data_IF_202729760671
#
_entry.id   IF_202729760671
#
_cell.length_a   1.000
_cell.length_b   1.000
_cell.length_c   1.000
_cell.angle_alpha   90.00
_cell.angle_beta   90.00
_cell.angle_gamma   90.00
#
_symmetry.space_group_name_H-M   'P 1'
#
loop_
_entity.id
_entity.type
_entity.pdbx_description
1 polymer ?
#
# COMPACT_ATOMS: atom_id res chain seq x y z
N UNK A 1 28.18 -47.08 -17.91
CA UNK A 1 28.48 -45.98 -18.43
C UNK A 1 29.60 -44.79 -17.55
N UNK A 2 30.57 -44.52 -18.67
CA UNK A 2 31.67 -43.73 -17.89
C UNK A 2 30.72 -43.31 -17.08
N UNK A 3 32.21 -42.41 -15.85
CA UNK A 3 31.35 -41.26 -14.43
C UNK A 3 30.52 -40.16 -15.10
N UNK A 4 31.10 -39.48 -16.30
CA UNK A 4 30.45 -38.49 -16.55
C UNK A 4 29.17 -38.52 -17.83
N UNK A 5 29.04 -39.54 -18.04
CA UNK A 5 27.41 -40.01 -18.75
C UNK A 5 26.62 -40.53 -17.98
N UNK A 6 26.82 -40.99 -16.66
CA UNK A 6 26.31 -40.83 -15.50
C UNK A 6 25.21 -39.40 -15.09
N UNK A 7 26.35 -39.04 -14.97
CA UNK A 7 26.19 -37.01 -14.13
C UNK A 7 25.18 -36.69 -14.90
N UNK A 8 25.32 -36.52 -16.46
CA UNK A 8 24.67 -35.23 -17.23
C UNK A 8 23.38 -36.72 -17.11
N UNK A 9 23.18 -37.66 -17.08
CA UNK A 9 21.65 -38.30 -17.87
C UNK A 9 21.44 -38.08 -16.41
N UNK A 10 21.69 -37.93 -15.21
CA UNK A 10 20.71 -37.34 -13.96
C UNK A 10 20.44 -36.04 -14.10
N UNK A 11 21.58 -35.33 -14.56
CA UNK A 11 21.43 -33.87 -14.44
C UNK A 11 20.07 -33.41 -15.53
N UNK A 12 19.57 -34.44 -16.46
CA UNK A 12 18.77 -34.32 -17.61
C UNK A 12 17.80 -34.77 -16.92
N UNK A 13 17.65 -35.81 -15.88
CA UNK A 13 16.24 -36.54 -15.99
C UNK A 13 15.54 -35.57 -14.58
N UNK A 14 16.57 -35.06 -14.18
CA UNK A 14 15.89 -33.59 -13.07
C UNK A 14 15.54 -32.75 -13.52
N UNK A 15 15.98 -31.97 -14.73
CA UNK A 15 15.72 -30.84 -15.51
C UNK A 15 14.16 -30.98 -16.34
N UNK A 16 14.18 -32.77 -17.12
CA UNK A 16 13.00 -32.79 -17.19
C UNK A 16 12.06 -33.07 -16.02
N UNK A 17 12.05 -33.42 -15.17
CA UNK A 17 11.25 -33.53 -14.13
C UNK A 17 10.66 -31.61 -13.63
N UNK A 18 11.57 -30.97 -13.33
CA UNK A 18 11.12 -29.85 -13.14
C UNK A 18 10.63 -29.05 -14.43
N UNK A 19 11.05 -29.22 -15.30
CA UNK A 19 10.37 -28.91 -16.46
C UNK A 19 8.97 -29.22 -16.91
N UNK A 20 8.74 -30.86 -16.57
CA UNK A 20 7.30 -30.96 -16.88
C UNK A 20 6.28 -30.31 -14.95
N UNK A 21 6.56 -30.30 -14.33
CA UNK A 21 6.31 -29.31 -12.81
C UNK A 21 6.04 -27.95 -13.32
N UNK A 22 7.29 -26.95 -14.27
CA UNK A 22 6.74 -25.82 -14.77
C UNK A 22 5.79 -25.75 -15.79
N UNK A 23 6.54 -26.43 -16.84
CA UNK A 23 4.88 -26.77 -17.87
C UNK A 23 3.27 -26.82 -17.33
N UNK A 24 3.04 -27.98 -16.27
CA UNK A 24 1.40 -27.81 -16.05
C UNK A 24 1.52 -27.04 -14.73
N UNK A 25 2.42 -25.97 -14.06
CA UNK A 25 1.87 -24.63 -13.47
C UNK A 25 1.82 -23.57 -14.57
N UNK A 26 2.66 -23.51 -15.57
CA UNK A 26 2.65 -22.34 -16.26
C UNK A 26 0.85 -22.53 -17.54
N UNK A 27 0.63 -23.66 -17.60
CA UNK A 27 -0.29 -23.81 -18.36
C UNK A 27 -1.67 -23.53 -17.34
N UNK A 28 -2.12 -23.88 -16.01
CA UNK A 28 -2.52 -23.98 -14.73
C UNK A 28 -2.84 -22.33 -14.48
N UNK A 29 -1.48 -21.73 -14.43
CA UNK A 29 -1.71 -20.25 -14.86
C UNK A 29 -2.65 -19.19 -15.74
N UNK A 30 -2.39 -20.22 -16.96
CA UNK A 30 -2.45 -19.28 -17.99
C UNK A 30 -4.46 -19.03 -18.01
N UNK A 31 -4.42 -20.65 -17.82
CA UNK A 31 -6.11 -20.90 -17.42
C UNK A 31 -6.78 -19.73 -16.70
N UNK A 32 -5.76 -19.81 -15.19
CA UNK A 32 -6.50 -18.96 -14.38
C UNK A 32 -6.78 -17.25 -14.80
N UNK A 33 -6.08 -17.11 -15.57
CA UNK A 33 -5.27 -15.62 -16.07
C UNK A 33 -6.75 -15.27 -17.03
N UNK A 34 -7.00 -16.08 -17.57
CA UNK A 34 -7.99 -16.25 -19.11
C UNK A 34 -9.24 -15.66 -18.17
N UNK A 35 -9.69 -16.82 -17.21
CA UNK A 35 -10.82 -16.58 -16.24
C UNK A 35 -10.86 -15.32 -15.53
N UNK A 36 -9.70 -14.79 -15.16
CA UNK A 36 -9.74 -13.67 -14.24
C UNK A 36 -10.01 -12.49 -15.36
N UNK A 37 -9.37 -12.38 -16.86
CA UNK A 37 -9.36 -11.70 -17.56
C UNK A 37 -11.25 -11.59 -18.22
N UNK A 38 -11.25 -12.48 -18.47
CA UNK A 38 -13.27 -12.79 -19.13
C UNK A 38 -14.05 -12.33 -17.79
N UNK A 39 -14.14 -12.59 -16.11
CA UNK A 39 -14.71 -12.08 -15.45
C UNK A 39 -14.20 -10.61 -15.74
N UNK A 40 -13.30 -9.85 -15.58
CA UNK A 40 -12.58 -8.49 -15.69
C UNK A 40 -13.17 -7.70 -16.38
N UNK A 41 -13.47 -8.30 -17.69
CA UNK A 41 -14.10 -7.78 -18.76
C UNK A 41 -15.40 -7.49 -18.98
N UNK A 42 -15.86 -8.28 -18.01
CA UNK A 42 -17.73 -8.37 -17.93
C UNK A 42 -18.13 -7.47 -16.95
N UNK A 43 -17.25 -7.18 -15.79
CA UNK A 43 -17.52 -6.31 -14.85
C UNK A 43 -16.92 -5.27 -15.08
N UNK A 44 -16.51 -4.54 -15.69
CA UNK A 44 -15.26 -3.61 -16.33
C UNK A 44 -15.96 -2.24 -16.05
N UNK A 45 -17.33 -2.13 -17.17
CA UNK A 45 -17.98 -1.17 -17.23
C UNK A 45 -18.69 -0.07 -16.23
N UNK A 46 -19.07 -1.26 -15.19
CA UNK A 46 -19.56 -0.52 -13.71
C UNK A 46 -19.06 0.08 -13.08
N UNK A 47 -17.46 -0.10 -13.16
CA UNK A 47 -16.34 0.26 -11.96
C UNK A 47 -16.16 1.88 -12.92
N UNK A 48 -15.84 1.74 -14.57
CA UNK A 48 -15.16 2.77 -14.94
C UNK A 48 -15.84 4.06 -14.94
N UNK A 49 -16.70 4.27 -14.25
CA UNK A 49 -17.66 5.64 -14.32
C UNK A 49 -17.34 6.04 -13.05
N UNK A 50 -16.59 5.39 -11.89
CA UNK A 50 -16.39 6.12 -10.60
C UNK A 50 -14.93 6.60 -10.17
N UNK A 51 -15.19 7.82 -9.09
CA UNK A 51 -13.68 7.91 -9.49
C UNK A 51 -12.13 7.30 -8.91
N UNK A 52 -11.63 7.03 -9.21
CA UNK A 52 -10.33 6.73 -8.85
C UNK A 52 -9.99 6.00 -7.32
N UNK A 53 -10.58 7.21 -6.35
CA UNK A 53 -10.53 6.01 -5.08
C UNK A 53 -11.51 5.70 -4.74
N UNK A 54 -12.76 5.83 -5.46
CA UNK A 54 -13.78 4.95 -4.88
C UNK A 54 -13.61 3.54 -5.64
N UNK A 55 -12.80 3.55 -6.67
CA UNK A 55 -12.31 2.34 -7.38
C UNK A 55 -11.22 1.84 -6.63
N UNK A 56 -10.64 2.15 -6.35
CA UNK A 56 -9.54 1.29 -5.60
C UNK A 56 -9.69 1.09 -4.16
N UNK A 57 -10.91 1.63 -3.74
CA UNK A 57 -11.41 0.69 -2.40
C UNK A 57 -12.16 -0.53 -2.92
N UNK A 58 -13.23 -0.12 -3.77
CA UNK A 58 -14.10 -1.37 -4.25
C UNK A 58 -13.43 -2.58 -4.29
N UNK A 59 -12.11 -2.19 -5.19
CA UNK A 59 -10.92 -3.26 -5.34
C UNK A 59 -10.37 -3.72 -4.53
N UNK A 60 -9.71 -2.95 -2.88
CA UNK A 60 -9.58 -3.11 -2.36
C UNK A 60 -9.93 -4.22 -1.82
N UNK A 61 -11.38 -3.95 -1.22
CA UNK A 61 -12.58 -4.66 -0.64
C UNK A 61 -12.67 -6.19 -1.27
N UNK A 62 -12.53 -6.31 -2.54
CA UNK A 62 -13.15 -7.60 -3.32
C UNK A 62 -12.21 -8.25 -3.04
N UNK A 63 -10.42 -7.96 -3.15
CA UNK A 63 -9.53 -8.21 -2.80
C UNK A 63 -9.29 -9.14 -1.52
N UNK A 64 -9.86 -8.57 -0.42
CA UNK A 64 -9.62 -8.56 0.85
C UNK A 64 -10.28 -9.19 2.14
N UNK A 65 -12.04 -8.68 1.55
CA UNK A 65 -12.97 -9.12 2.86
C UNK A 65 -13.16 -10.68 2.29
N UNK A 66 -12.87 -11.73 1.74
CA UNK A 66 -13.10 -12.78 1.72
C UNK A 66 -11.99 -13.59 2.36
N UNK A 67 -10.92 -12.84 2.74
CA UNK A 67 -10.00 -13.16 3.28
C UNK A 67 -10.00 -12.85 5.11
N UNK A 68 -9.40 -14.24 5.92
CA UNK A 68 -9.43 -13.98 7.20
C UNK A 68 -8.36 -12.54 7.98
N UNK A 69 -9.18 -12.07 8.94
CA UNK A 69 -8.32 -10.61 9.44
C UNK A 69 -6.93 -10.81 9.07
N UNK A 70 -6.06 -11.49 9.72
CA UNK A 70 -4.46 -11.93 9.80
C UNK A 70 -4.28 -12.09 8.00
N UNK A 71 -5.29 -12.60 7.26
CA UNK A 71 -4.48 -12.56 5.92
C UNK A 71 -4.56 -11.27 5.11
N UNK A 72 -5.35 -10.61 5.36
CA UNK A 72 -5.68 -9.21 4.72
C UNK A 72 -4.72 -8.74 4.51
N UNK A 73 -3.55 -8.30 3.31
CA UNK A 73 -3.23 -7.07 2.79
C UNK A 73 -3.49 -6.20 1.70
N UNK A 74 -2.92 -4.80 2.40
CA UNK A 74 -3.08 -3.76 2.24
C UNK A 74 -2.11 -3.15 1.37
N UNK A 75 -2.55 -2.52 0.30
CA UNK A 75 -1.48 -1.85 -0.37
C UNK A 75 -0.92 -0.51 0.23
N UNK A 76 -0.12 0.65 -0.65
CA UNK A 76 0.45 1.78 0.13
C UNK A 76 -0.90 2.67 -0.05
N UNK A 77 -1.51 2.64 -1.32
CA UNK A 77 -2.51 3.43 -1.29
C UNK A 77 -4.12 3.12 -0.46
N UNK A 78 -4.24 1.27 -0.37
CA UNK A 78 -5.18 1.39 1.13
C UNK A 78 -5.09 1.94 1.98
N UNK A 79 -3.49 2.18 2.60
CA UNK A 79 -2.98 2.44 4.21
C UNK A 79 -3.77 4.05 3.99
N UNK A 80 -3.11 5.01 2.44
CA UNK A 80 -3.35 6.16 2.90
C UNK A 80 -4.70 6.49 2.79
N UNK A 81 -5.43 6.13 2.22
CA UNK A 81 -6.73 6.06 2.29
C UNK A 81 -7.66 6.18 3.29
N UNK A 82 -7.51 4.53 3.99
CA UNK A 82 -7.51 4.61 5.66
C UNK A 82 -7.18 5.21 6.48
N UNK A 83 -6.02 5.91 6.31
CA UNK A 83 -5.24 7.09 7.22
C UNK A 83 -6.14 8.03 7.03
N UNK A 84 -6.36 8.89 6.14
CA UNK A 84 -6.96 10.40 5.95
C UNK A 84 -8.37 9.77 6.25
N UNK A 85 -9.24 8.91 6.14
CA UNK A 85 -10.48 8.67 6.94
C UNK A 85 -10.29 8.60 9.01
N UNK A 86 -8.99 8.08 9.17
CA UNK A 86 -8.80 7.87 10.43
C UNK A 86 -8.24 9.08 11.20
N UNK A 87 -7.34 9.62 10.64
CA UNK A 87 -7.26 11.07 10.81
C UNK A 87 -8.49 12.32 11.32
N UNK A 88 -9.55 12.02 10.08
CA UNK A 88 -10.83 13.10 10.29
C UNK A 88 -11.21 12.14 11.11
N UNK A 89 -11.44 10.96 11.64
CA UNK A 89 -12.49 11.01 12.85
C UNK A 89 -12.30 8.94 13.23
N UNK A 90 -11.11 9.20 14.21
CA UNK A 90 -11.06 7.54 15.18
C UNK A 90 -12.21 7.34 15.33
N UNK A 91 -13.25 7.29 15.35
CA UNK A 91 -14.69 6.38 16.40
C UNK A 91 -15.38 6.19 14.57
N UNK A 92 -15.20 7.62 14.02
CA UNK A 92 -16.12 6.70 12.53
C UNK A 92 -15.22 5.59 11.68
N UNK A 93 -13.94 5.65 12.09
CA UNK A 93 -12.98 4.39 11.31
C UNK A 93 -13.27 3.64 12.28
N UNK A 94 -13.52 3.60 13.35
CA UNK A 94 -13.60 2.07 14.15
C UNK A 94 -15.08 1.31 13.55
N UNK A 95 -16.18 2.21 13.38
CA UNK A 95 -17.52 1.74 13.13
C UNK A 95 -17.11 1.11 11.68
N UNK A 96 -16.23 1.60 10.58
CA UNK A 96 -16.10 1.18 9.43
C UNK A 96 -15.22 0.21 9.40
N UNK A 97 -14.50 0.09 10.24
CA UNK A 97 -13.61 -1.22 10.49
C UNK A 97 -14.51 -2.70 10.57
N UNK A 98 -15.18 -2.21 11.11
CA UNK A 98 -16.43 -3.51 11.08
C UNK A 98 -17.90 -4.05 10.29
N UNK A 99 -17.58 -2.88 9.81
CA UNK A 99 -18.18 -3.24 7.92
C UNK A 99 -17.23 -3.94 6.73
N UNK A 100 -16.04 -3.09 7.06
CA UNK A 100 -15.00 -2.83 5.54
C UNK A 100 -13.98 -3.33 6.26
N UNK A 101 -13.37 -4.39 5.24
CA UNK A 101 -12.29 -4.57 5.08
C UNK A 101 -11.01 -3.00 5.39
N UNK A 102 -10.72 -3.07 6.71
CA UNK A 102 -10.21 -2.00 6.66
C UNK A 102 -9.03 -2.27 7.45
N UNK A 103 -6.99 -1.99 7.66
CA UNK A 103 -5.81 -1.60 8.06
C UNK A 103 -6.33 -1.33 9.52
N UNK A 104 -5.37 -2.11 10.66
CA UNK A 104 -6.03 -2.16 11.57
C UNK A 104 -5.14 -0.38 12.10
N UNK A 105 -4.97 0.41 13.32
CA UNK A 105 -4.71 1.45 13.96
C UNK A 105 -3.31 0.49 14.22
N UNK A 106 -2.43 -0.35 14.74
CA UNK A 106 -1.59 -0.36 14.75
C UNK A 106 -0.49 -0.47 12.73
N UNK A 107 -1.32 -0.68 12.03
CA UNK A 107 -0.73 -0.65 10.71
C UNK A 107 -0.61 0.56 10.32
N UNK A 108 -1.85 1.74 10.44
CA UNK A 108 -1.29 3.36 10.29
C UNK A 108 -0.80 3.76 10.74
N UNK A 109 -0.71 3.42 12.51
CA UNK A 109 0.84 4.39 13.55
C UNK A 109 1.95 3.74 12.65
N UNK A 110 2.49 2.38 12.25
CA UNK A 110 3.83 1.86 11.79
C UNK A 110 3.71 3.10 10.68
N UNK A 111 2.85 3.31 9.74
CA UNK A 111 2.14 4.05 8.48
C UNK A 111 3.40 5.61 8.56
N UNK A 112 2.81 6.41 9.60
CA UNK A 112 2.89 7.76 10.03
C UNK A 112 4.43 7.63 10.85
N UNK A 113 5.24 6.36 10.97
CA UNK A 113 6.28 6.43 11.82
C UNK A 113 7.56 6.28 11.22
N UNK A 114 7.26 6.47 9.83
CA UNK A 114 8.10 6.54 8.57
C UNK A 114 8.80 7.75 8.81
N UNK A 115 7.45 8.60 9.11
CA UNK A 115 7.66 10.08 8.65
C UNK A 115 8.03 10.50 10.10
N UNK A 116 9.48 10.59 10.29
CA UNK A 116 10.15 11.30 11.40
C UNK A 116 10.15 12.83 11.40
N UNK A 117 9.19 13.38 12.44
CA UNK A 117 8.78 14.82 13.09
C UNK A 117 10.56 14.66 14.20
N UNK A 118 10.92 16.07 14.30
CA UNK A 118 12.07 16.46 14.74
C UNK A 118 12.16 17.94 15.17
N UNK A 119 12.20 18.63 16.37
CA UNK A 119 11.80 19.69 16.53
C UNK A 119 12.90 20.81 15.13
N UNK A 120 12.49 21.45 15.39
CA UNK A 120 13.35 23.10 14.27
C UNK A 120 12.48 22.36 12.80
N UNK A 121 12.87 22.43 11.83
CA UNK A 121 12.61 22.79 10.56
C UNK A 121 12.67 21.09 9.68
N UNK A 122 11.58 20.88 9.75
CA UNK A 122 11.44 19.39 8.46
C UNK A 122 11.43 19.87 7.01
N UNK A 123 12.78 19.36 6.55
CA UNK A 123 13.27 19.36 4.91
C UNK A 123 12.71 19.04 4.30
N UNK A 124 12.11 17.31 4.65
CA UNK A 124 11.10 16.89 3.70
C UNK A 124 9.93 17.25 3.18
N UNK A 125 9.40 18.42 4.36
CA UNK A 125 8.29 19.11 3.45
C UNK A 125 8.41 20.40 2.99
N UNK A 126 9.57 20.67 3.09
CA UNK A 126 10.04 22.20 2.36
C UNK A 126 10.57 21.25 0.84
N UNK A 127 11.19 20.04 0.63
CA UNK A 127 11.36 19.62 -0.76
C UNK A 127 9.98 19.15 -1.28
N UNK A 128 8.91 18.74 -0.54
CA UNK A 128 7.72 18.66 -1.19
C UNK A 128 7.23 20.01 -1.48
N UNK A 129 7.30 20.86 -1.06
CA UNK A 129 6.35 22.16 -0.71
C UNK A 129 7.30 22.82 -2.22
N UNK A 130 8.78 22.54 -2.08
CA UNK A 130 9.19 23.02 -3.44
C UNK A 130 8.70 22.53 -4.80
N UNK A 131 8.41 21.19 -5.00
CA UNK A 131 7.57 20.70 -6.07
C UNK A 131 6.23 20.68 -6.34
N UNK A 132 5.37 21.71 -4.99
CA UNK A 132 3.81 21.69 -5.54
C UNK A 132 4.31 23.21 -5.82
N UNK A 133 4.73 23.57 -5.13
CA UNK A 133 4.92 25.68 -5.55
C UNK A 133 5.53 25.72 -7.32
N UNK A 134 6.66 24.32 -7.16
CA UNK A 134 6.87 24.41 -8.84
C UNK A 134 5.42 24.03 -9.68
N UNK A 135 4.54 24.11 -9.95
CA UNK A 135 3.43 23.70 -10.37
C UNK A 135 2.65 24.86 -10.83
N UNK A 136 2.63 25.83 -9.76
CA UNK A 136 2.02 26.57 -9.78
C UNK A 136 2.37 27.78 -10.58
N UNK A 137 1.34 27.96 -11.71
CA UNK A 137 1.49 28.62 -12.77
C UNK A 137 1.62 30.44 -12.90
N UNK A 138 0.71 30.94 -12.05
CA UNK A 138 0.53 32.06 -11.44
C UNK A 138 1.69 32.51 -10.59
N UNK A 139 2.79 33.14 -10.82
CA UNK A 139 3.61 33.72 -10.19
C UNK A 139 3.07 34.27 -8.67
N UNK A 140 1.68 35.00 -8.73
CA UNK A 140 1.22 35.44 -7.50
C UNK A 140 0.77 34.60 -6.89
N UNK A 141 0.61 33.74 -7.08
CA UNK A 141 0.41 32.76 -6.09
C UNK A 141 1.09 32.13 -5.44
N UNK A 142 2.25 32.62 -5.21
CA UNK A 142 3.75 31.87 -5.01
C UNK A 142 4.48 32.94 -3.80
N UNK A 143 3.30 33.93 -3.56
CA UNK A 143 3.78 34.99 -2.53
C UNK A 143 2.88 34.43 -0.84
N UNK A 144 3.70 33.96 0.27
CA UNK A 144 2.77 33.73 1.40
C UNK A 144 3.57 34.62 1.93
N UNK A 145 2.86 34.84 3.09
CA UNK A 145 3.23 35.65 4.71
C UNK A 145 3.13 34.33 5.34
N UNK A 146 4.71 34.36 6.02
CA UNK A 146 4.69 33.14 6.94
C UNK A 146 4.49 34.03 9.00
N UNK A 147 3.66 33.18 9.40
CA UNK A 147 2.85 33.57 11.07
C UNK A 147 3.65 32.68 11.66
N UNK A 148 3.85 32.86 12.73
CA UNK A 148 4.42 32.01 14.13
C UNK A 148 3.79 32.66 15.31
N UNK A 149 3.35 31.47 16.09
CA UNK A 149 2.88 32.29 17.52
C UNK A 149 2.93 30.76 18.47
N UNK A 150 3.31 30.82 19.44
CA UNK A 150 3.16 30.19 20.51
C UNK A 150 2.81 29.56 21.01
N UNK A 151 2.62 27.95 21.59
CA UNK A 151 1.53 27.55 22.47
C UNK A 151 2.56 27.41 23.56
N UNK A 152 1.41 27.28 25.05
CA UNK A 152 1.53 26.81 26.56
C UNK A 152 1.19 25.40 26.51
N UNK A 153 2.50 24.59 26.47
CA UNK A 153 2.00 22.79 26.82
C UNK A 153 2.29 23.03 28.56
N UNK A 154 1.66 21.45 28.85
CA UNK A 154 1.93 21.32 30.31
C UNK A 154 2.78 20.87 30.45
N UNK A 155 4.18 21.34 31.21
CA UNK A 155 5.16 20.66 31.57
C UNK A 155 5.04 19.19 32.04
N UNK A 156 6.07 18.39 31.40
CA UNK A 156 6.13 16.88 32.33
C UNK A 156 7.17 16.18 31.72
N UNK A 157 7.57 15.35 32.33
CA UNK A 157 8.99 14.34 31.77
C UNK A 157 8.32 13.40 30.58
N UNK A 158 8.47 12.91 29.63
CA UNK A 158 8.10 12.28 28.88
C UNK A 158 9.07 11.30 28.06
N UNK A 159 9.22 10.16 28.64
CA UNK A 159 10.29 9.00 27.79
C UNK A 159 9.69 8.56 26.78
N UNK A 160 10.71 8.49 25.61
CA UNK A 160 10.40 7.60 23.84
C UNK A 160 11.48 6.72 24.10
N UNK A 161 10.88 5.66 24.24
CA UNK A 161 11.71 4.48 24.21
C UNK A 161 12.68 3.80 22.76
N UNK A 162 12.17 4.89 22.12
CA UNK A 162 12.69 4.07 20.35
C UNK A 162 13.60 5.72 19.95
N UNK A 163 14.04 6.11 20.79
CA UNK A 163 15.16 7.19 20.36
C UNK A 163 16.15 7.44 21.38
N UNK A 164 16.67 6.70 22.18
CA UNK A 164 17.54 6.20 23.02
C UNK A 164 18.56 5.16 22.40
#
# INVERSE_FOLDING_TARGET
LTPKKAFIYHALKEAKKVNATLKYRDAKLKTRLLLAETYMNNHKQSLQKLNKITTTFIESQIRTQTKKPRGRRFTFDDKVFALSVFKQSGKAYRLLQKVFALPSKKSLMNLLQKIPFHTGINKKIFEHLKIIVGKIKNPLDKYCTILFDEISLSPGLQYIPHQD
#
